data_IF_220665084940
#
_entry.id   IF_220665084940
#
_cell.length_a   1.000
_cell.length_b   1.000
_cell.length_c   1.000
_cell.angle_alpha   90.00
_cell.angle_beta   90.00
_cell.angle_gamma   90.00
#
_symmetry.space_group_name_H-M   'P 1'
#
loop_
_entity.id
_entity.type
_entity.pdbx_description
1 polymer ?
#
# COMPACT_ATOMS: atom_id res chain seq x y z
N UNK A 1 19.62 5.45 9.34
CA UNK A 1 18.55 4.79 9.33
C UNK A 1 18.15 5.60 11.09
N UNK A 2 16.89 6.46 11.23
CA UNK A 2 16.52 6.54 12.47
C UNK A 2 15.19 5.76 12.81
N UNK A 3 15.20 5.23 14.38
CA UNK A 3 14.13 4.55 15.02
C UNK A 3 13.01 5.47 15.17
N UNK A 4 11.97 4.76 15.11
CA UNK A 4 10.77 5.51 15.54
C UNK A 4 10.40 5.94 17.33
N UNK A 5 11.43 4.86 17.65
CA UNK A 5 11.62 5.13 19.66
C UNK A 5 12.59 6.77 19.39
N UNK A 6 12.87 7.73 18.45
CA UNK A 6 14.22 8.39 18.57
C UNK A 6 12.90 9.71 18.30
N UNK A 7 11.77 9.64 18.09
CA UNK A 7 10.59 10.84 17.83
C UNK A 7 9.77 10.73 19.32
N UNK A 8 10.29 9.71 20.12
CA UNK A 8 9.05 9.57 21.03
C UNK A 8 9.93 9.57 22.42
N UNK A 9 9.97 10.73 23.46
CA UNK A 9 10.35 11.19 25.10
C UNK A 9 9.06 10.06 25.76
N UNK A 10 9.75 9.61 26.56
CA UNK A 10 9.09 8.83 27.82
C UNK A 10 7.68 10.26 28.78
N UNK A 11 8.72 11.46 28.60
CA UNK A 11 8.00 12.87 29.51
C UNK A 11 7.83 13.78 28.77
N UNK A 12 8.33 14.06 28.10
CA UNK A 12 7.74 14.92 26.49
C UNK A 12 6.72 14.33 25.66
N UNK A 13 6.54 12.50 25.10
CA UNK A 13 5.79 12.56 24.59
C UNK A 13 6.24 12.39 23.13
N UNK A 14 5.47 13.16 21.99
CA UNK A 14 6.55 13.20 20.77
C UNK A 14 6.67 14.56 20.45
N UNK A 15 8.55 14.28 20.04
CA UNK A 15 9.11 15.14 20.09
C UNK A 15 8.91 16.40 19.03
N UNK A 16 8.43 16.50 17.89
CA UNK A 16 8.14 17.20 16.76
C UNK A 16 6.60 18.27 17.49
N UNK A 17 5.94 17.48 17.96
CA UNK A 17 4.74 18.33 18.12
C UNK A 17 4.71 20.07 18.50
N UNK A 18 5.88 20.30 19.18
CA UNK A 18 6.04 22.08 19.63
C UNK A 18 6.69 22.15 18.24
N UNK A 19 7.34 21.91 17.42
CA UNK A 19 7.78 22.17 16.29
C UNK A 19 6.64 22.32 15.21
N UNK A 20 5.81 21.36 15.26
CA UNK A 20 4.65 21.30 14.33
C UNK A 20 3.92 22.35 14.32
N UNK A 21 3.24 22.35 15.84
CA UNK A 21 1.94 23.12 16.19
C UNK A 21 2.82 24.84 16.05
N UNK A 22 4.16 24.90 16.24
CA UNK A 22 4.93 26.24 15.68
C UNK A 22 4.62 26.87 14.13
N UNK A 23 5.04 25.56 13.58
CA UNK A 23 4.71 25.97 12.01
C UNK A 23 3.64 26.04 11.62
N UNK A 24 2.46 25.73 11.99
CA UNK A 24 1.00 25.63 11.41
C UNK A 24 0.29 27.07 12.59
N UNK A 25 1.16 27.76 13.09
CA UNK A 25 0.56 29.01 13.80
C UNK A 25 1.69 30.39 12.39
N UNK A 26 2.15 29.62 11.49
CA UNK A 26 3.24 30.72 10.52
C UNK A 26 4.26 31.32 11.61
N UNK A 27 4.58 30.91 12.62
CA UNK A 27 5.77 31.22 13.45
C UNK A 27 7.38 30.99 12.53
N UNK A 28 8.05 32.22 12.44
CA UNK A 28 9.41 32.17 11.59
C UNK A 28 10.48 31.67 12.34
N UNK A 29 10.44 31.56 13.72
CA UNK A 29 11.31 30.95 14.90
C UNK A 29 11.70 29.53 14.25
N UNK A 30 10.93 28.65 13.60
CA UNK A 30 11.87 27.00 13.00
C UNK A 30 12.05 27.03 12.14
N UNK A 31 13.83 27.21 12.23
CA UNK A 31 14.80 27.44 11.41
C UNK A 31 14.73 26.77 10.15
N UNK A 32 14.13 25.36 10.45
CA UNK A 32 14.26 24.04 9.33
C UNK A 32 13.00 23.88 9.34
N UNK A 33 11.59 24.37 8.66
CA UNK A 33 10.13 24.08 8.55
C UNK A 33 10.19 22.82 7.11
N UNK A 34 10.80 22.78 6.60
CA UNK A 34 10.53 21.95 6.01
C UNK A 34 11.56 20.44 6.06
N UNK A 35 12.55 20.98 6.81
CA UNK A 35 13.09 19.17 7.41
C UNK A 35 12.00 19.16 8.68
N UNK A 36 11.47 19.52 9.53
CA UNK A 36 10.38 19.02 10.37
C UNK A 36 9.31 18.58 9.69
N UNK A 37 8.83 19.05 8.60
CA UNK A 37 7.49 18.40 8.27
C UNK A 37 7.92 17.57 7.69
N UNK A 38 9.09 17.15 6.79
CA UNK A 38 9.62 15.81 6.27
C UNK A 38 9.46 14.48 7.29
N UNK A 39 10.30 15.47 8.17
CA UNK A 39 10.40 14.30 9.27
C UNK A 39 9.17 13.82 10.52
N UNK A 40 8.24 15.13 10.28
CA UNK A 40 6.82 14.39 10.99
C UNK A 40 6.12 13.51 9.83
N UNK A 41 6.43 13.82 8.18
CA UNK A 41 5.38 12.88 7.22
C UNK A 41 6.02 11.15 7.24
N UNK A 42 7.34 11.47 7.72
CA UNK A 42 8.11 9.97 8.21
C UNK A 42 7.62 9.54 9.06
N UNK A 43 7.89 10.43 10.16
CA UNK A 43 6.86 9.36 11.27
C UNK A 43 5.69 9.00 11.26
N UNK A 44 4.97 9.76 10.68
CA UNK A 44 3.19 9.27 10.71
C UNK A 44 3.01 8.35 9.64
N UNK A 45 3.59 7.97 8.43
CA UNK A 45 3.74 6.89 7.76
C UNK A 45 4.26 5.64 8.17
N UNK A 46 5.17 5.93 8.96
CA UNK A 46 5.92 4.59 9.95
C UNK A 46 5.00 4.34 10.97
N UNK A 47 4.15 5.33 11.55
CA UNK A 47 3.28 4.55 12.85
C UNK A 47 1.57 4.34 12.36
N UNK A 48 1.48 4.71 11.09
CA UNK A 48 0.71 4.44 10.01
C UNK A 48 0.87 2.53 9.61
N UNK A 49 1.90 2.55 9.24
CA UNK A 49 2.44 0.86 8.95
C UNK A 49 2.48 0.20 10.15
N UNK A 50 3.47 0.35 11.50
CA UNK A 50 2.98 -0.41 12.34
C UNK A 50 1.97 -0.47 13.39
N UNK A 51 1.31 0.47 13.11
CA UNK A 51 -0.24 0.21 13.94
C UNK A 51 -1.15 -0.84 12.80
N UNK A 52 -1.03 -1.03 11.78
CA UNK A 52 -1.44 -1.02 10.62
C UNK A 52 -3.10 -0.22 9.65
N UNK A 53 -2.76 1.03 10.10
CA UNK A 53 -3.49 1.71 10.27
C UNK A 53 -3.66 2.32 8.79
N UNK A 54 -2.34 1.98 7.81
CA UNK A 54 -2.51 1.94 6.84
C UNK A 54 -2.86 1.04 5.83
N UNK A 55 -3.19 -0.44 6.18
CA UNK A 55 -3.83 -1.55 5.61
C UNK A 55 -5.09 -1.25 5.73
N UNK A 56 -5.73 -0.68 4.74
CA UNK A 56 -7.26 -0.44 4.41
C UNK A 56 -7.85 -1.31 3.22
N UNK A 57 -8.05 -2.32 3.52
CA UNK A 57 -8.51 -3.81 2.93
C UNK A 57 -9.91 -4.07 3.43
N UNK A 58 -10.39 -2.99 4.18
CA UNK A 58 -12.14 -3.57 4.65
C UNK A 58 -13.14 -3.10 3.80
N UNK A 59 -13.60 -3.68 2.84
CA UNK A 59 -14.41 -2.03 2.05
C UNK A 59 -15.69 -1.77 3.19
N UNK A 60 -16.69 -1.09 3.53
CA UNK A 60 -18.09 -1.02 3.73
C UNK A 60 -18.56 -0.14 3.16
N UNK A 61 -19.86 -0.41 2.33
CA UNK A 61 -20.90 0.67 1.79
C UNK A 61 -21.67 1.20 2.64
N UNK A 62 -21.59 1.93 2.90
CA UNK A 62 -22.38 2.98 3.62
C UNK A 62 -23.00 4.20 2.96
N UNK A 63 -24.44 4.08 3.47
CA UNK A 63 -25.31 5.32 2.89
C UNK A 63 -25.08 5.15 1.09
N UNK A 64 -24.53 4.72 0.27
CA UNK A 64 -24.50 4.36 -0.96
C UNK A 64 -23.04 4.57 -1.23
N UNK A 65 -21.96 5.40 -0.35
CA UNK A 65 -20.89 5.30 -0.67
C UNK A 65 -19.49 4.41 -0.15
N UNK A 66 -18.77 3.87 -0.98
CA UNK A 66 -17.63 3.00 -0.58
C UNK A 66 -16.60 3.20 -0.03
N UNK A 67 -16.50 3.51 1.26
CA UNK A 67 -15.07 3.64 2.32
C UNK A 67 -14.40 2.35 2.09
N UNK A 68 -13.07 2.20 2.38
CA UNK A 68 -12.06 1.37 2.94
C UNK A 68 -11.31 1.72 4.16
N UNK A 69 -11.78 0.81 5.10
CA UNK A 69 -11.37 0.59 6.36
C UNK A 69 -9.84 0.19 6.68
N UNK A 70 -9.01 0.77 7.75
CA UNK A 70 -8.29 -0.47 8.38
C UNK A 70 -9.19 -1.35 9.36
N UNK A 71 -8.65 -2.46 9.92
CA UNK A 71 -8.60 -3.29 11.28
C UNK A 71 -8.81 -2.13 12.61
N UNK A 72 -7.84 -1.47 12.39
CA UNK A 72 -7.94 -0.12 13.96
C UNK A 72 -8.36 1.56 13.56
N UNK A 73 -9.11 1.25 12.53
CA UNK A 73 -10.00 2.47 11.97
C UNK A 73 -11.13 2.63 13.10
N UNK A 74 -10.82 3.82 13.61
CA UNK A 74 -11.96 4.17 14.61
C UNK A 74 -13.07 5.10 14.42
N UNK A 75 -12.72 5.20 12.87
CA UNK A 75 -14.07 6.12 12.42
C UNK A 75 -14.95 5.19 11.19
N UNK A 76 -15.41 3.74 11.69
CA UNK A 76 -16.22 3.20 11.62
C UNK A 76 -17.69 3.30 11.91
N UNK A 77 -18.76 3.36 10.85
CA UNK A 77 -20.13 4.40 11.23
C UNK A 77 -20.42 3.09 12.27
N UNK A 78 -21.85 3.61 13.43
CA UNK A 78 -21.80 2.70 14.80
C UNK A 78 -22.87 2.06 13.85
N UNK A 79 -23.73 2.11 13.12
CA UNK A 79 -25.23 1.54 12.57
C UNK A 79 -25.06 0.54 11.67
N UNK A 80 -23.26 0.40 11.79
CA UNK A 80 -23.38 -0.61 10.43
C UNK A 80 -23.72 -1.99 10.97
N UNK A 81 -23.81 -3.26 9.94
CA UNK A 81 -24.35 -4.58 10.60
C UNK A 81 -23.30 -5.38 11.67
N UNK A 82 -23.67 -5.64 12.72
CA UNK A 82 -22.94 -6.33 13.59
C UNK A 82 -21.77 -7.36 13.34
N UNK A 83 -22.01 -8.13 11.96
CA UNK A 83 -21.37 -9.60 11.74
C UNK A 83 -20.06 -8.19 10.89
N UNK A 84 -20.17 -7.53 10.49
CA UNK A 84 -19.88 -6.53 9.57
C UNK A 84 -18.40 -6.00 10.76
N UNK A 85 -19.15 -5.20 11.63
CA UNK A 85 -18.27 -4.54 12.59
C UNK A 85 -17.57 -5.86 13.15
N UNK A 86 -18.01 -6.72 13.56
CA UNK A 86 -16.96 -8.18 14.20
C UNK A 86 -15.70 -8.37 13.05
N UNK A 87 -16.42 -8.24 11.73
CA UNK A 87 -15.41 -8.94 10.73
C UNK A 87 -14.30 -8.22 10.55
N UNK A 88 -14.66 -6.64 10.34
CA UNK A 88 -13.47 -5.66 10.12
C UNK A 88 -12.48 -5.05 11.18
N UNK A 89 -13.07 -5.24 12.87
CA UNK A 89 -12.11 -5.45 13.46
C UNK A 89 -11.21 -6.33 14.27
N UNK A 90 -11.86 -7.66 13.84
CA UNK A 90 -11.21 -8.82 14.97
C UNK A 90 -10.83 -9.73 13.94
N UNK A 91 -11.40 -9.95 12.38
CA UNK A 91 -10.90 -10.42 11.18
C UNK A 91 -9.19 -10.78 11.32
N UNK A 92 -8.70 -9.99 11.11
CA UNK A 92 -7.22 -9.66 10.72
C UNK A 92 -6.37 -10.78 12.17
N UNK A 93 -6.79 -10.42 13.33
CA UNK A 93 -6.25 -10.91 14.54
C UNK A 93 -7.16 -12.56 14.48
N UNK A 94 -7.95 -12.83 13.92
CA UNK A 94 -8.47 -14.00 13.99
C UNK A 94 -7.41 -14.87 13.06
N UNK A 95 -7.28 -14.62 12.11
CA UNK A 95 -6.12 -14.79 11.20
C UNK A 95 -5.02 -15.20 11.54
N UNK A 96 -4.77 -14.26 12.28
CA UNK A 96 -3.14 -14.26 12.86
C UNK A 96 -3.28 -15.54 13.87
N UNK A 97 -4.22 -15.92 15.06
CA UNK A 97 -4.28 -17.18 15.55
C UNK A 97 -4.34 -18.30 14.86
N UNK A 98 -4.77 -18.23 13.89
CA UNK A 98 -4.68 -19.43 12.80
C UNK A 98 -3.50 -19.65 12.27
N UNK A 99 -2.60 -18.65 11.75
CA UNK A 99 -1.05 -18.85 11.43
C UNK A 99 -0.29 -19.62 12.32
N UNK A 100 -0.77 -18.94 13.52
CA UNK A 100 0.52 -18.93 15.05
C UNK A 100 0.18 -20.12 15.65
N UNK A 101 -1.40 -20.81 15.08
CA UNK A 101 -1.50 -22.33 15.05
C UNK A 101 -1.02 -23.46 14.43
N UNK A 102 -0.54 -22.92 13.01
CA UNK A 102 -0.62 -23.47 12.14
C UNK A 102 -1.41 -24.11 10.94
N UNK A 103 -2.60 -23.67 11.37
CA UNK A 103 -3.75 -24.18 10.75
C UNK A 103 -3.99 -23.68 9.31
N UNK A 104 -2.99 -24.00 8.19
CA UNK A 104 -3.30 -23.30 6.93
C UNK A 104 -4.67 -23.82 6.04
N UNK A 105 -5.38 -24.82 6.72
CA UNK A 105 -6.94 -25.14 5.97
C UNK A 105 -7.33 -24.25 6.53
N UNK A 106 -7.53 -23.35 7.88
CA UNK A 106 -8.87 -22.60 8.36
C UNK A 106 -8.54 -21.47 7.72
N UNK A 107 -6.99 -21.22 7.61
CA UNK A 107 -6.56 -20.16 6.97
C UNK A 107 -6.93 -19.43 5.23
N UNK A 108 -6.84 -20.84 4.86
CA UNK A 108 -7.00 -20.65 3.39
C UNK A 108 -8.69 -20.20 3.11
N UNK A 109 -9.55 -20.78 4.24
CA UNK A 109 -11.20 -20.38 4.11
C UNK A 109 -11.15 -19.29 4.65
N UNK A 110 -10.43 -18.40 5.51
CA UNK A 110 -10.60 -17.41 5.81
C UNK A 110 -10.33 -16.73 5.04
N UNK A 111 -8.98 -16.39 4.11
CA UNK A 111 -8.93 -15.73 2.98
C UNK A 111 -9.98 -15.60 1.70
N UNK A 112 -10.42 -16.92 1.31
CA UNK A 112 -11.32 -16.90 0.46
C UNK A 112 -13.30 -16.63 0.95
N UNK A 113 -13.10 -16.59 2.68
CA UNK A 113 -14.68 -15.97 2.72
C UNK A 113 -13.71 -14.15 2.80
N UNK A 114 -12.58 -13.29 2.79
CA UNK A 114 -12.55 -12.55 2.66
C UNK A 114 -12.76 -11.42 1.59
N UNK A 115 -11.76 -12.30 0.53
CA UNK A 115 -12.25 -12.48 -0.86
C UNK A 115 -13.46 -11.82 -1.32
N UNK A 116 -14.51 -13.02 -0.81
CA UNK A 116 -15.63 -12.88 -0.84
C UNK A 116 -16.58 -11.78 -0.64
N UNK A 117 -16.19 -11.30 0.67
CA UNK A 117 -16.96 -9.86 1.16
C UNK A 117 -16.32 -8.70 0.46
N UNK A 118 -15.14 -8.70 0.11
CA UNK A 118 -14.39 -7.81 -0.42
C UNK A 118 -15.14 -7.41 -1.75
N UNK A 119 -15.34 -8.49 -2.60
CA UNK A 119 -16.26 -8.52 -3.64
C UNK A 119 -17.48 -8.01 -3.57
N UNK A 120 -18.32 -8.89 -2.47
CA UNK A 120 -19.68 -8.38 -2.42
C UNK A 120 -20.24 -6.52 -1.92
N UNK A 121 -18.63 -6.52 -0.98
CA UNK A 121 -18.91 -5.10 -0.23
C UNK A 121 -18.56 -3.70 -1.65
N UNK A 122 -17.21 -4.33 -2.55
CA UNK A 122 -16.94 -3.01 -3.26
C UNK A 122 -17.66 -3.31 -4.87
N UNK A 123 -18.15 -4.72 -5.07
CA UNK A 123 -18.90 -4.60 -6.46
C UNK A 123 -17.90 -4.57 -7.77
N UNK A 124 -18.57 -3.44 -8.38
CA UNK A 124 -17.83 -3.09 -9.78
C UNK A 124 -16.60 -1.97 -9.23
N UNK A 125 -16.84 -1.78 -7.96
CA UNK A 125 -15.47 -0.63 -7.94
C UNK A 125 -14.12 -1.49 -7.43
N UNK A 126 -14.61 -2.72 -7.24
CA UNK A 126 -13.44 -4.01 -7.11
C UNK A 126 -12.68 -4.09 -8.59
N UNK A 127 -11.10 -4.22 -8.69
CA UNK A 127 -10.33 -4.88 -9.87
C UNK A 127 -11.12 -5.92 -10.69
N UNK A 128 -10.67 -5.96 -11.64
CA UNK A 128 -11.90 -7.30 -12.02
C UNK A 128 -10.12 -8.49 -12.29
N UNK A 129 -10.29 -10.02 -11.90
CA UNK A 129 -8.67 -10.92 -11.62
C UNK A 129 -8.03 -10.86 -13.04
N UNK A 130 -8.68 -9.99 -14.06
CA UNK A 130 -7.58 -10.06 -15.36
C UNK A 130 -6.77 -8.79 -15.14
N UNK A 131 -7.44 -7.86 -14.30
CA UNK A 131 -6.90 -6.26 -14.11
C UNK A 131 -5.63 -6.54 -13.57
N UNK A 132 -6.20 -7.40 -12.21
CA UNK A 132 -5.18 -7.51 -10.81
C UNK A 132 -3.93 -8.80 -12.00
N UNK A 133 -4.07 -9.38 -12.54
CA UNK A 133 -3.26 -10.38 -13.29
C UNK A 133 -2.67 -9.31 -14.14
N UNK A 134 -3.03 -8.59 -14.78
CA UNK A 134 -2.22 -7.93 -16.00
C UNK A 134 -1.13 -6.93 -14.35
N UNK A 135 -1.46 -6.25 -13.53
CA UNK A 135 -1.10 -5.36 -12.79
C UNK A 135 0.58 -6.42 -12.56
N UNK A 136 0.47 -7.54 -11.71
CA UNK A 136 1.07 -8.37 -11.33
C UNK A 136 1.88 -8.53 -12.39
N UNK A 137 1.86 -8.76 -13.58
CA UNK A 137 2.37 -8.87 -13.94
C UNK A 137 3.49 -8.20 -14.85
N UNK A 138 2.80 -6.82 -15.04
CA UNK A 138 3.67 -5.46 -15.13
C UNK A 138 4.44 -5.33 -14.13
N UNK A 139 4.34 -5.41 -12.89
CA UNK A 139 4.89 -4.99 -11.92
C UNK A 139 6.32 -6.05 -11.71
N UNK A 140 6.24 -7.10 -12.08
CA UNK A 140 7.34 -8.15 -12.30
C UNK A 140 8.23 -7.97 -13.41
N UNK A 141 7.89 -6.94 -14.33
CA UNK A 141 8.88 -6.73 -15.41
C UNK A 141 9.95 -5.98 -14.84
N UNK A 142 11.48 -6.79 -15.08
CA UNK A 142 12.34 -6.23 -15.27
C UNK A 142 12.07 -5.01 -16.36
N UNK A 143 12.46 -3.84 -16.50
CA UNK A 143 11.92 -2.88 -17.58
C UNK A 143 13.56 -2.87 -18.04
N UNK A 144 14.62 -3.03 -17.23
CA UNK A 144 15.98 -2.41 -17.72
C UNK A 144 16.09 -3.59 -18.76
N UNK A 145 15.85 -4.77 -18.58
CA UNK A 145 16.10 -6.39 -19.34
C UNK A 145 15.29 -5.96 -20.09
N UNK A 146 13.82 -5.55 -19.95
CA UNK A 146 12.70 -5.80 -21.58
C UNK A 146 13.42 -4.96 -22.78
N UNK A 147 13.43 -3.37 -22.10
CA UNK A 147 14.12 -2.27 -22.92
C UNK A 147 15.81 -2.45 -23.46
N UNK A 148 16.86 -3.36 -23.32
CA UNK A 148 17.90 -4.01 -23.43
C UNK A 148 17.22 -5.37 -24.03
N UNK A 149 16.18 -6.22 -24.21
CA UNK A 149 16.25 -7.08 -25.26
C UNK A 149 15.88 -6.37 -26.66
N UNK A 150 14.61 -5.45 -26.45
CA UNK A 150 14.06 -4.64 -27.68
C UNK A 150 15.43 -3.98 -28.72
N UNK A 151 16.43 -3.39 -27.94
CA UNK A 151 17.23 -2.59 -28.13
C UNK A 151 18.08 -3.31 -29.16
N UNK A 152 19.00 -4.55 -28.68
CA UNK A 152 19.24 -5.58 -28.93
C UNK A 152 18.84 -6.28 -30.49
N UNK A 153 17.41 -6.63 -30.55
CA UNK A 153 16.59 -7.41 -31.64
C UNK A 153 16.92 -6.03 -32.71
N UNK A 154 16.03 -5.13 -32.27
CA UNK A 154 16.76 -3.70 -33.36
C UNK A 154 17.75 -3.22 -34.01
N UNK A 155 18.78 -3.54 -33.19
CA UNK A 155 20.42 -3.59 -33.53
C UNK A 155 20.76 -4.42 -34.63
N UNK A 156 20.59 -5.96 -34.16
CA UNK A 156 20.48 -6.93 -34.74
C UNK A 156 19.76 -6.79 -36.63
N UNK A 157 18.85 -6.46 -36.21
CA UNK A 157 17.58 -6.52 -37.29
C UNK A 157 18.26 -4.94 -38.43
N UNK A 158 18.64 -4.15 -37.53
CA UNK A 158 19.36 -3.14 -38.50
C UNK A 158 20.64 -3.57 -39.37
N UNK A 159 21.66 -4.27 -38.37
CA UNK A 159 22.96 -4.48 -38.97
C UNK A 159 22.42 -5.82 -40.34
N UNK A 160 22.22 -6.90 -40.09
CA UNK A 160 21.69 -7.15 -40.84
C UNK A 160 21.23 -6.45 -42.34
N UNK A 161 19.91 -5.39 -42.24
CA UNK A 161 19.79 -4.84 -43.42
C UNK A 161 20.38 -4.08 -44.10
N UNK A 162 21.35 -3.62 -43.20
CA UNK A 162 22.70 -2.19 -43.70
C UNK A 162 23.89 -3.26 -44.49
N UNK A 163 24.43 -4.73 -43.78
CA UNK A 163 24.80 -6.09 -44.46
C UNK A 163 24.41 -6.05 -45.88
N UNK A 164 22.97 -6.20 -45.86
CA UNK A 164 22.04 -6.76 -46.93
C UNK A 164 22.13 -5.56 -48.26
N UNK A 165 22.47 -4.21 -47.65
CA UNK A 165 22.62 -3.21 -48.84
C UNK A 165 24.32 -2.74 -49.10
N UNK A 166 24.80 -3.50 -48.45
CA UNK A 166 26.57 -2.87 -48.87
C UNK A 166 26.80 -4.40 -49.43
N UNK A 167 25.81 -5.24 -49.65
CA UNK A 167 26.51 -6.46 -50.64
C UNK A 167 25.63 -6.44 -51.88
N UNK A 168 24.81 -6.14 -52.05
CA UNK A 168 24.20 -5.57 -53.24
C UNK A 168 24.65 -4.40 -53.74
N UNK A 169 25.39 -3.27 -52.93
CA UNK A 169 25.98 -2.05 -54.04
C UNK A 169 27.42 -2.39 -54.12
N UNK A 170 27.62 -3.84 -54.92
CA UNK A 170 28.88 -3.97 -55.36
C UNK A 170 28.15 -4.68 -57.11
#
# INVERSE_FOLDING_TARGET
MVSLAHFISPTEGYLLDGAMKRLMQGDASVTDAKGVQQADEKFQIATMVATGSAIKIFPVRYKGQLLWYSQVSQDLPQDIDENKWIFVNKGLNYLNELVVKHDWGNCAKFIDKFKEYQRKEAGADMPSDSRLTAEKWFNSLDYTLVIGVISLLIGLLSFFYLARIAAKGE
#
